data_IF_141885168249
#
_entry.id   IF_141885168249
#
_cell.length_a   1.000
_cell.length_b   1.000
_cell.length_c   1.000
_cell.angle_alpha   90.00
_cell.angle_beta   90.00
_cell.angle_gamma   90.00
#
_symmetry.space_group_name_H-M   'P 1'
#
loop_
_entity.id
_entity.type
_entity.pdbx_description
1 polymer ?
#
# COMPACT_ATOMS: atom_id res chain seq x y z
N UNK A 1 6.21 -16.04 -3.38
CA UNK A 1 4.64 -15.90 -3.50
C UNK A 1 4.49 -17.01 -4.79
N UNK A 2 3.38 -17.84 -5.12
CA UNK A 2 3.09 -18.36 -6.55
C UNK A 2 1.91 -17.05 -7.13
N UNK A 3 1.91 -16.90 -8.32
CA UNK A 3 1.59 -15.48 -9.26
C UNK A 3 -0.36 -15.99 -9.07
N UNK A 4 -0.35 -17.08 -8.69
CA UNK A 4 -2.09 -16.68 -8.38
C UNK A 4 -2.38 -16.53 -7.50
N UNK A 5 -2.09 -16.48 -5.88
CA UNK A 5 -2.20 -15.75 -4.81
C UNK A 5 -2.51 -14.12 -5.15
N UNK A 6 -1.14 -14.05 -6.26
CA UNK A 6 -1.03 -12.31 -6.22
C UNK A 6 -2.52 -11.99 -6.80
N UNK A 7 -2.63 -12.78 -7.97
CA UNK A 7 -4.33 -12.58 -8.53
C UNK A 7 -5.09 -12.26 -7.87
N UNK A 8 -5.52 -13.40 -6.68
CA UNK A 8 -6.29 -13.80 -5.90
C UNK A 8 -6.32 -12.42 -4.84
N UNK A 9 -5.29 -12.42 -4.80
CA UNK A 9 -5.79 -10.63 -3.84
C UNK A 9 -5.72 -9.60 -4.56
N UNK A 10 -5.63 -9.39 -5.96
CA UNK A 10 -5.93 -8.25 -6.71
C UNK A 10 -7.41 -8.11 -7.07
N UNK A 11 -7.88 -9.55 -7.53
CA UNK A 11 -9.43 -10.05 -7.50
C UNK A 11 -10.09 -9.44 -6.16
N UNK A 12 -9.73 -9.79 -4.91
CA UNK A 12 -10.31 -9.38 -3.74
C UNK A 12 -10.20 -8.08 -3.50
N UNK A 13 -9.50 -7.19 -3.92
CA UNK A 13 -9.26 -5.65 -3.33
C UNK A 13 -10.04 -5.01 -4.67
N UNK A 14 -10.30 -5.62 -5.82
CA UNK A 14 -11.66 -5.05 -6.80
C UNK A 14 -12.83 -4.71 -6.48
N UNK A 15 -12.99 -3.47 -5.97
CA UNK A 15 -14.59 -2.83 -5.47
C UNK A 15 -14.47 -2.91 -3.87
N UNK A 16 -13.47 -2.66 -3.18
CA UNK A 16 -13.55 -2.87 -2.15
C UNK A 16 -12.75 -1.55 -1.70
N UNK A 17 -12.92 -1.08 -1.15
CA UNK A 17 -12.10 0.62 -0.07
C UNK A 17 -11.09 -0.36 0.39
N UNK A 18 -10.46 -0.22 0.21
CA UNK A 18 -8.82 -0.70 1.02
C UNK A 18 -8.63 0.49 1.77
N UNK A 19 -8.09 0.40 2.54
CA UNK A 19 -7.00 1.33 3.74
C UNK A 19 -5.77 1.28 3.30
N UNK A 20 -5.29 -0.07 2.60
CA UNK A 20 -3.73 -0.05 1.93
C UNK A 20 -4.06 -0.64 0.75
N UNK A 21 -3.00 -0.25 -0.45
CA UNK A 21 -3.05 -0.55 -1.57
C UNK A 21 -2.02 -2.21 -1.54
N UNK A 22 -2.85 -2.95 -2.26
CA UNK A 22 -2.39 -4.25 -2.55
C UNK A 22 -0.41 -3.85 -2.71
N UNK A 23 0.28 -4.59 -2.20
CA UNK A 23 1.48 -4.21 -2.77
C UNK A 23 2.06 -5.92 -2.45
N UNK A 24 3.37 -6.05 -2.86
CA UNK A 24 4.30 -7.04 -2.40
C UNK A 24 5.05 -6.63 -1.27
N UNK A 25 5.66 -7.56 -0.19
CA UNK A 25 6.13 -7.44 1.25
C UNK A 25 7.33 -6.56 1.10
N UNK A 26 8.04 -7.03 -0.37
CA UNK A 26 8.98 -5.92 -0.79
C UNK A 26 8.91 -4.32 -0.67
N UNK A 27 7.88 -4.28 -1.11
CA UNK A 27 7.22 -2.69 -1.63
C UNK A 27 6.56 -1.98 -0.40
N UNK A 28 6.50 -2.61 0.54
CA UNK A 28 6.31 -2.10 2.10
C UNK A 28 7.28 -1.30 2.89
N UNK A 29 8.36 -1.34 2.83
CA UNK A 29 8.90 -0.53 3.33
C UNK A 29 9.16 0.49 2.36
N UNK A 30 8.96 0.72 0.97
CA UNK A 30 8.92 1.96 0.53
C UNK A 30 7.66 2.52 1.36
N UNK A 31 6.51 2.25 1.01
CA UNK A 31 5.28 2.71 1.59
C UNK A 31 5.36 3.18 2.81
N UNK A 32 5.98 2.18 3.88
CA UNK A 32 5.97 2.95 5.28
C UNK A 32 6.99 4.38 4.61
N UNK A 33 7.98 4.42 4.25
CA UNK A 33 8.43 5.37 4.06
C UNK A 33 8.49 6.84 3.73
N UNK A 34 7.45 6.41 2.50
CA UNK A 34 6.34 7.58 1.84
C UNK A 34 5.41 8.06 2.95
N UNK A 35 4.57 6.87 3.43
CA UNK A 35 3.67 7.08 4.10
C UNK A 35 4.32 8.41 5.50
N UNK A 36 5.39 8.34 6.07
CA UNK A 36 6.13 9.16 6.88
C UNK A 36 6.71 9.99 6.21
N UNK A 37 7.25 10.60 5.30
CA UNK A 37 7.31 12.10 4.46
C UNK A 37 6.02 12.62 4.25
N UNK A 38 5.00 12.09 3.67
CA UNK A 38 3.90 12.80 3.34
C UNK A 38 3.02 13.02 4.69
N UNK A 39 3.26 12.46 6.00
CA UNK A 39 2.64 12.94 7.64
C UNK A 39 3.23 13.43 8.06
N UNK A 40 5.16 13.88 7.34
CA UNK A 40 5.75 15.24 7.78
C UNK A 40 5.86 16.24 6.88
N UNK A 41 5.00 16.36 6.09
CA UNK A 41 4.68 17.67 5.10
C UNK A 41 3.29 17.72 5.64
N UNK A 42 2.34 16.98 5.94
CA UNK A 42 1.02 17.17 6.63
C UNK A 42 1.54 18.53 8.00
N UNK A 43 2.26 17.86 8.53
CA UNK A 43 2.82 18.78 10.11
C UNK A 43 3.49 20.08 9.55
N UNK A 44 4.09 20.54 8.48
CA UNK A 44 4.96 21.53 8.11
C UNK A 44 4.00 22.48 7.58
N UNK A 45 3.13 21.98 6.61
CA UNK A 45 1.92 22.53 5.89
C UNK A 45 0.90 23.29 6.79
N UNK A 46 0.74 22.72 8.11
CA UNK A 46 -0.43 22.95 9.08
C UNK A 46 -0.06 24.41 9.80
#
# INVERSE_FOLDING_TARGET
>A
MSEKMIAAARAFAKGKKFTFPLMQVKDLKIFIDLAKEERQKIIIYS
#
